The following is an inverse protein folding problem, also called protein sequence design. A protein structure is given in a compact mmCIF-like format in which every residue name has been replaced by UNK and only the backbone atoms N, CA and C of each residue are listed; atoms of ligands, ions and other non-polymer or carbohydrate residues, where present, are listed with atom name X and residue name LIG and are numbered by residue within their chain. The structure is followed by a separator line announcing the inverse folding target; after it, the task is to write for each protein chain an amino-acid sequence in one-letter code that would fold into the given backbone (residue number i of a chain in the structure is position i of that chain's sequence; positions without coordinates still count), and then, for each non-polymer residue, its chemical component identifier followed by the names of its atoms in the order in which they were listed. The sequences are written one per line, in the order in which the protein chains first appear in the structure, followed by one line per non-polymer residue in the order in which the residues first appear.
data_IF_836385063756
#
_entry.id   IF_836385063756
#
_cell.length_a   1.000
_cell.length_b   1.000
_cell.length_c   1.000
_cell.angle_alpha   90.00
_cell.angle_beta   90.00
_cell.angle_gamma   90.00
#
_symmetry.space_group_name_H-M   'P 1'
#
loop_
_entity.id
_entity.type
_entity.pdbx_description
1 polymer ?
#
# COMPACT_ATOMS: atom_id res chain seq x y z
N UNK A 1 -23.32 -9.49 4.36
CA UNK A 1 -23.08 -10.79 4.19
C UNK A 1 -22.45 -11.24 5.88
N UNK A 2 -21.81 -10.37 6.38
CA UNK A 2 -21.99 -10.58 7.87
C UNK A 2 -22.87 -10.98 8.91
N UNK A 3 -24.03 -9.84 8.90
CA UNK A 3 -25.57 -9.35 9.43
C UNK A 3 -25.95 -10.65 9.39
N UNK A 4 -25.72 -11.63 8.65
CA UNK A 4 -26.50 -12.30 8.20
C UNK A 4 -28.19 -11.95 8.22
N UNK A 5 -28.41 -10.60 7.76
CA UNK A 5 -29.86 -10.24 7.92
C UNK A 5 -30.77 -10.73 6.66
N UNK A 6 -30.21 -10.70 5.74
CA UNK A 6 -30.63 -11.32 4.32
C UNK A 6 -29.79 -11.71 3.64
N UNK A 7 -30.25 -11.95 2.56
CA UNK A 7 -29.30 -13.33 1.34
C UNK A 7 -28.62 -12.07 0.12
N UNK A 8 -27.10 -12.36 0.57
CA UNK A 8 -26.38 -11.33 -1.16
C UNK A 8 -26.76 -11.44 -2.08
N UNK A 9 -27.33 -10.39 -2.85
CA UNK A 9 -27.46 -10.36 -4.23
C UNK A 9 -26.92 -9.41 -5.15
N UNK A 10 -26.28 -9.63 -5.95
CA UNK A 10 -25.57 -8.45 -6.90
C UNK A 10 -25.57 -9.09 -8.47
N UNK A 11 -25.74 -7.83 -9.00
CA UNK A 11 -25.81 -7.94 -10.36
C UNK A 11 -25.15 -6.95 -10.81
N UNK A 12 -23.85 -7.58 -10.84
CA UNK A 12 -22.55 -6.27 -11.69
C UNK A 12 -22.17 -7.17 -13.07
N UNK A 13 -21.54 -6.05 -13.48
CA UNK A 13 -21.44 -6.77 -15.22
C UNK A 13 -20.24 -8.17 -15.17
N UNK A 14 -19.15 -7.55 -13.98
CA UNK A 14 -18.01 -8.39 -13.83
C UNK A 14 -18.39 -9.84 -12.70
N UNK A 15 -19.60 -9.46 -12.21
CA UNK A 15 -19.77 -10.60 -11.00
C UNK A 15 -21.11 -10.54 -10.21
N UNK A 16 -21.70 -11.31 -10.52
CA UNK A 16 -23.02 -11.66 -10.24
C UNK A 16 -23.55 -13.34 -9.33
N UNK A 17 -24.14 -12.73 -8.41
CA UNK A 17 -24.90 -13.13 -7.20
C UNK A 17 -26.38 -13.23 -6.90
N UNK A 18 -26.75 -14.14 -7.03
CA UNK A 18 -26.36 -16.00 -7.65
C UNK A 18 -26.33 -15.47 -8.88
N UNK A 19 -25.64 -16.13 -9.38
CA UNK A 19 -25.20 -16.70 -10.93
C UNK A 19 -25.71 -16.95 -11.80
N UNK A 20 -26.31 -16.16 -12.63
CA UNK A 20 -27.39 -16.94 -13.69
C UNK A 20 -26.84 -16.46 -15.17
N UNK A 21 -25.96 -16.85 -15.64
CA UNK A 21 -25.35 -17.29 -16.88
C UNK A 21 -25.87 -18.55 -17.63
N UNK A 22 -26.12 -18.95 -18.89
CA UNK A 22 -26.71 -19.59 -19.41
C UNK A 22 -25.78 -21.34 -18.96
N UNK A 23 -24.61 -21.15 -18.50
CA UNK A 23 -23.50 -22.15 -17.94
C UNK A 23 -23.80 -22.74 -16.91
N UNK A 24 -24.40 -21.72 -16.23
CA UNK A 24 -24.95 -22.04 -14.30
C UNK A 24 -25.92 -22.91 -14.40
N UNK A 25 -25.54 -23.76 -13.30
CA UNK A 25 -26.32 -24.91 -13.21
C UNK A 25 -27.87 -24.57 -12.93
N UNK A 26 -28.06 -23.31 -12.25
CA UNK A 26 -29.77 -23.03 -12.44
C UNK A 26 -30.51 -22.75 -11.18
N UNK A 27 -29.39 -22.99 -10.36
CA UNK A 27 -29.86 -23.42 -8.73
C UNK A 27 -29.92 -22.41 -7.42
N UNK A 28 -29.41 -21.20 -8.48
CA UNK A 28 -28.65 -20.37 -7.58
C UNK A 28 -29.50 -19.88 -6.49
N UNK A 29 -29.05 -19.67 -5.32
CA UNK A 29 -29.90 -18.82 -4.10
C UNK A 29 -28.75 -17.78 -3.59
N UNK A 30 -29.38 -16.55 -3.19
CA UNK A 30 -28.38 -15.61 -2.55
C UNK A 30 -27.80 -15.80 -1.58
N UNK A 31 -26.75 -15.66 -1.62
CA UNK A 31 -25.57 -16.34 -0.87
C UNK A 31 -26.15 -15.59 0.40
N UNK A 32 -26.00 -16.69 1.68
CA UNK A 32 -26.55 -16.01 3.20
C UNK A 32 -25.13 -17.64 3.74
N UNK A 33 -24.52 -16.41 4.76
CA UNK A 33 -23.09 -17.18 5.34
C UNK A 33 -23.72 -17.94 6.14
N UNK A 34 -22.93 -19.18 6.71
CA UNK A 34 -23.15 -19.92 8.07
C UNK A 34 -22.08 -19.58 9.19
N UNK A 35 -21.20 -18.76 8.63
CA UNK A 35 -20.24 -18.17 9.35
C UNK A 35 -21.16 -16.87 10.24
N UNK A 36 -20.56 -17.00 11.90
CA UNK A 36 -20.99 -16.01 12.51
C UNK A 36 -19.80 -15.01 12.82
N UNK A 37 -19.27 -14.38 11.74
CA UNK A 37 -18.51 -13.45 12.25
C UNK A 37 -18.87 -11.94 12.66
N UNK A 38 -17.72 -11.46 13.27
CA UNK A 38 -18.28 -9.67 13.93
C UNK A 38 -18.47 -8.86 12.68
N UNK A 39 -19.80 -8.34 12.69
CA UNK A 39 -19.68 -7.83 10.86
C UNK A 39 -19.10 -6.31 11.36
N UNK A 40 -18.52 -5.85 12.26
CA UNK A 40 -17.80 -4.46 12.70
C UNK A 40 -16.16 -4.68 12.97
N UNK A 41 -15.86 -5.63 11.59
CA UNK A 41 -14.34 -5.61 11.18
C UNK A 41 -14.17 -4.73 10.36
N UNK A 42 -12.80 -4.13 10.75
CA UNK A 42 -13.04 -3.02 9.60
C UNK A 42 -12.08 -3.62 8.86
N UNK A 43 -12.31 -3.01 7.40
CA UNK A 43 -12.02 -3.79 6.06
C UNK A 43 -10.85 -2.78 5.79
N UNK A 44 -10.11 -3.29 5.09
CA UNK A 44 -8.65 -2.00 4.80
C UNK A 44 -8.32 -2.33 3.29
N UNK A 45 -8.78 -1.23 2.14
CA UNK A 45 -8.06 -1.31 1.04
C UNK A 45 -6.87 -1.12 0.55
N UNK A 46 -6.04 -1.87 -0.07
CA UNK A 46 -5.01 -1.71 -0.62
C UNK A 46 -5.16 -1.10 -1.88
N UNK A 47 -4.47 0.10 -2.03
CA UNK A 47 -4.64 1.42 -3.61
C UNK A 47 -3.22 1.91 -3.51
N UNK A 48 -3.56 2.61 -5.28
CA UNK A 48 -2.88 3.76 -4.87
C UNK A 48 -2.79 4.65 -6.21
N UNK A 49 -3.86 4.10 -7.09
CA UNK A 49 -4.42 5.11 -8.39
C UNK A 49 -6.46 5.55 -7.81
N UNK A 50 -5.80 6.90 -8.40
CA UNK A 50 -6.77 8.01 -8.05
C UNK A 50 -8.39 6.81 -7.98
N UNK A 51 -8.69 6.35 -9.06
CA UNK A 51 -10.38 5.47 -9.00
C UNK A 51 -10.21 4.55 -8.26
N UNK A 52 -9.44 4.00 -7.48
CA UNK A 52 -9.75 2.87 -6.48
C UNK A 52 -9.14 3.56 -4.84
N UNK A 53 -8.40 4.70 -4.67
CA UNK A 53 -8.75 5.17 -3.72
C UNK A 53 -9.34 6.12 -3.29
N UNK A 54 -10.29 6.86 -4.37
CA UNK A 54 -11.29 7.39 -4.13
C UNK A 54 -12.69 6.14 -3.62
N UNK A 55 -12.53 5.28 -4.07
CA UNK A 55 -13.75 3.84 -3.77
C UNK A 55 -12.98 3.82 -2.29
N UNK A 56 -11.87 3.69 -2.01
CA UNK A 56 -11.50 3.14 -0.85
C UNK A 56 -11.62 4.47 0.33
N UNK A 57 -11.57 5.50 0.31
CA UNK A 57 -12.42 6.23 0.94
C UNK A 57 -13.74 6.37 1.05
N UNK A 58 -14.61 6.13 -0.19
CA UNK A 58 -16.06 5.76 -0.26
C UNK A 58 -16.42 4.76 0.88
N UNK A 59 -15.95 3.41 0.85
CA UNK A 59 -16.19 2.26 1.60
C UNK A 59 -15.33 1.29 1.93
N UNK A 60 -14.54 1.39 2.69
CA UNK A 60 -13.20 0.95 3.36
C UNK A 60 -13.56 1.73 4.60
N UNK A 61 -12.77 1.06 5.72
CA UNK A 61 -12.87 2.11 7.50
C UNK A 61 -11.25 2.20 7.17
N UNK A 62 -10.16 1.87 6.74
CA UNK A 62 -8.83 2.33 6.17
C UNK A 62 -8.01 2.25 5.35
N UNK A 63 -7.03 2.52 4.56
CA UNK A 63 -6.64 2.44 3.37
C UNK A 63 -5.14 1.74 3.92
N UNK A 64 -4.22 0.90 3.01
CA UNK A 64 -2.95 0.92 2.61
C UNK A 64 -2.06 1.31 1.31
N UNK A 65 -1.97 2.65 1.61
CA UNK A 65 -1.54 3.16 0.70
C UNK A 65 -0.29 2.24 -0.38
N UNK A 66 -0.27 2.17 -1.43
CA UNK A 66 1.02 1.94 -2.33
C UNK A 66 1.85 3.31 -2.48
N UNK A 67 3.04 2.88 -2.45
CA UNK A 67 4.57 4.12 -2.62
C UNK A 67 4.22 5.04 -1.83
N UNK A 68 4.05 5.28 -0.84
CA UNK A 68 3.27 6.26 0.36
C UNK A 68 4.83 6.22 1.07
N UNK A 69 5.01 7.78 1.43
CA UNK A 69 6.16 8.20 1.79
C UNK A 69 5.82 9.69 1.96
N UNK A 70 6.54 10.29 3.08
CA UNK A 70 6.52 11.89 3.73
C UNK A 70 6.48 12.42 2.65
N UNK A 71 5.31 13.58 1.80
CA UNK A 71 5.55 14.43 1.17
C UNK A 71 3.97 13.68 -0.20
N UNK A 72 3.88 12.55 0.10
CA UNK A 72 2.92 11.96 -0.73
C UNK A 72 1.43 12.27 -0.50
N UNK A 73 1.14 12.81 0.46
CA UNK A 73 -0.30 12.72 1.00
C UNK A 73 -1.08 13.66 -0.19
N UNK A 74 -0.55 15.23 -0.36
CA UNK A 74 -1.02 16.26 -1.42
C UNK A 74 -1.23 15.51 -2.27
N UNK A 75 -1.13 14.48 -2.53
CA UNK A 75 -1.83 13.80 -3.99
C UNK A 75 -3.08 12.99 -3.85
N UNK A 76 -2.56 12.68 -2.61
CA UNK A 76 -4.18 11.15 -1.96
C UNK A 76 -5.11 11.94 -1.21
N UNK A 77 -4.98 13.21 -0.84
CA UNK A 77 -5.83 13.73 0.00
C UNK A 77 -7.32 14.18 -0.51
N UNK A 78 -7.02 14.89 -2.18
CA UNK A 78 -7.98 15.14 -2.42
C UNK A 78 -9.60 13.77 -2.88
N UNK A 79 -8.74 12.90 -3.21
CA UNK A 79 -9.16 12.05 -3.81
C UNK A 79 -9.78 11.11 -2.67
N UNK A 80 -9.34 10.88 -1.31
CA UNK A 80 -9.92 10.79 -0.39
C UNK A 80 -11.24 11.26 -0.03
N UNK A 81 -11.11 12.38 -0.10
CA UNK A 81 -12.00 13.71 0.42
C UNK A 81 -13.29 13.61 -0.77
N UNK A 82 -12.84 12.86 -2.21
CA UNK A 82 -14.07 12.57 -2.56
C UNK A 82 -14.61 11.56 -2.44
N UNK A 83 -13.96 10.54 -2.04
CA UNK A 83 -14.91 8.99 -1.33
C UNK A 83 -15.30 9.34 -0.05
N UNK A 84 -15.01 9.80 0.66
CA UNK A 84 -15.78 11.04 2.32
C UNK A 84 -16.99 11.29 1.80
N UNK A 85 -16.82 12.11 0.85
CA UNK A 85 -18.33 12.76 0.46
C UNK A 85 -19.08 12.12 -0.15
N UNK A 86 -18.72 10.73 -1.26
CA UNK A 86 -19.58 10.22 -1.79
C UNK A 86 -19.90 8.93 -0.64
N UNK A 87 -19.45 8.57 0.15
CA UNK A 87 -19.98 7.88 1.49
C UNK A 87 -21.25 8.71 2.34
N UNK A 88 -21.37 10.05 2.68
CA UNK A 88 -22.24 10.51 2.67
C UNK A 88 -22.70 10.32 4.09
N UNK A 89 -22.41 9.47 4.82
CA UNK A 89 -22.68 9.09 6.29
C UNK A 89 -21.82 9.41 7.57
N UNK A 90 -21.37 10.86 7.27
CA UNK A 90 -20.35 11.33 8.44
C UNK A 90 -19.09 10.70 8.09
N UNK A 91 -18.30 9.96 7.22
CA UNK A 91 -16.77 9.58 6.88
C UNK A 91 -16.46 10.86 6.84
N UNK A 92 -14.82 10.70 7.69
CA UNK A 92 -13.84 11.71 7.50
C UNK A 92 -12.51 11.31 7.91
N UNK A 93 -12.27 11.95 8.11
CA UNK A 93 -10.27 11.90 8.59
C UNK A 93 -10.18 11.66 10.14
N UNK A 94 -11.86 11.42 10.83
CA UNK A 94 -11.95 10.95 12.05
C UNK A 94 -11.94 9.97 12.55
N UNK A 95 -12.14 9.21 11.29
CA UNK A 95 -13.00 8.10 11.68
C UNK A 95 -12.67 6.98 9.98
N UNK A 96 -11.15 6.72 9.50
CA UNK A 96 -10.55 6.41 8.78
C UNK A 96 -8.92 6.35 8.80
N UNK A 97 -8.85 5.15 9.06
CA UNK A 97 -7.19 4.67 9.17
C UNK A 97 -6.30 4.91 8.15
N UNK A 98 -5.12 5.65 7.93
CA UNK A 98 -3.84 5.29 6.87
C UNK A 98 -2.66 4.37 7.08
N UNK A 99 -2.32 3.03 7.18
CA UNK A 99 -1.81 2.53 7.81
C UNK A 99 -0.59 2.52 6.33
N UNK A 100 0.35 3.27 6.76
CA UNK A 100 1.41 3.33 5.82
C UNK A 100 2.35 2.17 6.34
N UNK A 101 3.27 2.03 4.79
CA UNK A 101 4.79 1.02 4.84
C UNK A 101 5.45 1.45 4.82
N UNK A 102 6.90 1.09 6.02
CA UNK A 102 7.82 1.93 5.88
C UNK A 102 8.97 0.98 6.31
N UNK A 103 9.84 0.66 5.44
CA UNK A 103 11.12 -0.16 5.63
C UNK A 103 12.04 0.68 6.37
N UNK A 104 12.85 -0.77 7.46
CA UNK A 104 13.49 0.11 8.60
C UNK A 104 14.81 -0.93 8.00
N UNK A 105 15.72 -0.49 8.46
CA UNK A 105 17.22 -0.70 8.35
C UNK A 105 18.31 0.02 9.20
N UNK A 106 18.74 -0.88 9.87
CA UNK A 106 19.66 -0.28 11.09
C UNK A 106 21.02 -0.40 10.66
N UNK A 107 21.72 0.32 9.79
CA UNK A 107 23.23 0.31 9.81
C UNK A 107 23.60 1.01 9.22
N UNK A 108 25.39 1.31 9.39
CA UNK A 108 26.15 2.21 9.36
C UNK A 108 26.37 2.74 7.53
N UNK A 109 26.26 2.06 6.91
CA UNK A 109 26.42 1.82 5.52
C UNK A 109 24.93 2.17 4.96
N UNK A 110 24.37 2.91 4.82
CA UNK A 110 23.14 3.38 4.24
C UNK A 110 23.17 3.17 2.59
N UNK A 111 24.38 3.16 1.82
CA UNK A 111 24.27 2.59 1.03
C UNK A 111 24.06 1.39 0.49
N UNK A 112 24.27 0.53 1.31
CA UNK A 112 24.18 -1.07 1.06
C UNK A 112 22.81 -1.33 1.74
N UNK A 113 21.97 -0.89 2.79
CA UNK A 113 20.89 -1.04 2.89
C UNK A 113 19.57 -0.14 1.64
N UNK A 114 20.02 0.79 1.18
CA UNK A 114 19.24 0.77 -0.53
C UNK A 114 19.35 -0.12 -1.11
N UNK A 115 20.35 -0.73 -1.38
CA UNK A 115 21.01 -1.54 -2.32
C UNK A 115 20.45 -3.24 -2.22
N UNK A 116 20.06 -3.49 -0.92
CA UNK A 116 19.45 -4.75 -0.59
C UNK A 116 18.07 -4.49 -1.24
N UNK A 117 17.31 -3.39 -1.21
CA UNK A 117 15.97 -2.98 -1.76
C UNK A 117 15.69 -2.84 -3.18
N UNK A 118 16.47 -2.53 -4.19
CA UNK A 118 16.65 -2.07 -5.58
C UNK A 118 16.34 -3.85 -6.26
N UNK A 119 16.29 -4.77 -6.12
CA UNK A 119 16.07 -5.67 -7.08
C UNK A 119 14.83 -6.19 -6.97
N UNK A 120 13.98 -5.82 -5.63
CA UNK A 120 12.63 -5.90 -5.93
C UNK A 120 12.08 -4.62 -6.63
N UNK A 121 12.72 -3.56 -6.54
CA UNK A 121 12.01 -2.36 -6.91
C UNK A 121 12.04 -2.40 -8.34
N UNK A 122 13.34 -3.28 -8.56
CA UNK A 122 13.56 -3.29 -10.28
C UNK A 122 12.11 -4.27 -11.08
N UNK A 123 12.45 -5.55 -10.14
CA UNK A 123 11.02 -6.54 -10.42
C UNK A 123 10.03 -5.78 -10.47
N UNK A 124 9.34 -4.81 -9.56
CA UNK A 124 8.00 -4.29 -9.66
C UNK A 124 7.51 -3.01 -10.65
N UNK A 125 8.99 -2.42 -10.93
CA UNK A 125 8.82 -1.63 -12.05
C UNK A 125 8.86 -2.04 -13.21
N UNK A 126 10.13 -3.02 -13.45
CA UNK A 126 10.37 -3.72 -14.63
C UNK A 126 9.65 -5.12 -15.67
N UNK A 127 9.15 -5.92 -14.31
CA UNK A 127 8.75 -7.28 -14.67
C UNK A 127 7.47 -7.87 -13.95
N UNK A 128 6.71 -6.49 -13.11
CA UNK A 128 5.89 -7.34 -12.64
C UNK A 128 4.17 -6.77 -13.54
N UNK A 129 3.27 -7.57 -13.62
CA UNK A 129 2.20 -7.79 -14.51
C UNK A 129 2.10 -7.70 -15.87
N UNK A 130 1.53 -6.57 -16.50
CA UNK A 130 1.78 -6.52 -18.02
C UNK A 130 2.61 -5.51 -19.00
N UNK A 131 3.59 -5.33 -19.64
CA UNK A 131 4.69 -4.31 -20.03
C UNK A 131 3.28 -3.01 -20.05
N UNK A 132 2.86 -3.27 -20.68
CA UNK A 132 1.27 -1.84 -20.86
C UNK A 132 0.43 -1.72 -19.85
N UNK A 133 0.81 -2.40 -18.96
CA UNK A 133 -0.39 -2.19 -16.95
C UNK A 133 0.47 -2.91 -16.21
N UNK A 134 1.25 -1.92 -15.59
CA UNK A 134 2.06 -2.15 -14.55
C UNK A 134 1.91 -0.69 -13.40
N UNK A 135 0.77 -0.61 -12.80
CA UNK A 135 0.55 0.12 -11.88
C UNK A 135 1.61 0.41 -10.70
N UNK A 136 2.85 -0.37 -10.86
CA UNK A 136 3.92 0.24 -9.87
C UNK A 136 4.86 1.01 -10.92
N UNK A 137 4.91 0.58 -12.51
CA UNK A 137 5.53 1.52 -12.94
C UNK A 137 5.12 2.84 -13.31
N UNK A 138 3.76 2.62 -13.26
CA UNK A 138 2.96 4.05 -13.50
C UNK A 138 2.80 5.37 -12.20
N UNK A 139 3.22 4.76 -11.06
CA UNK A 139 3.15 5.25 -9.85
C UNK A 139 4.71 6.02 -9.70
N UNK A 140 5.77 5.28 -10.19
CA UNK A 140 6.81 5.49 -10.52
C UNK A 140 7.05 6.72 -11.26
N UNK A 141 6.35 6.22 -12.43
CA UNK A 141 6.36 7.63 -13.72
C UNK A 141 5.93 9.06 -12.78
N UNK A 142 4.69 8.85 -11.97
CA UNK A 142 3.53 9.86 -11.39
C UNK A 142 4.75 10.93 -10.33
N UNK A 143 5.92 9.79 -9.83
CA UNK A 143 6.75 10.82 -8.84
C UNK A 143 8.11 11.49 -9.63
N UNK A 144 7.82 11.49 -10.96
CA UNK A 144 9.03 11.92 -11.90
C UNK A 144 10.41 11.25 -12.43
N UNK A 145 10.01 9.58 -12.39
CA UNK A 145 11.23 8.66 -12.56
C UNK A 145 11.15 8.57 -14.11
N UNK A 146 10.32 8.87 -14.85
CA UNK A 146 9.42 8.81 -16.12
C UNK A 146 10.95 7.57 -16.76
N UNK A 147 11.71 8.06 -17.02
CA UNK A 147 13.02 7.99 -17.68
C UNK A 147 13.54 6.61 -17.20
N UNK A 148 13.79 6.34 -15.86
CA UNK A 148 13.68 5.12 -15.20
C UNK A 148 13.43 4.60 -15.31
N UNK A 149 11.91 4.45 -15.46
CA UNK A 149 11.07 3.38 -15.55
C UNK A 149 10.90 2.94 -16.75
N UNK A 150 10.77 3.48 -17.67
CA UNK A 150 11.19 2.99 -19.10
C UNK A 150 12.03 2.45 -19.38
N UNK A 151 13.32 2.89 -19.00
CA UNK A 151 14.60 2.07 -18.80
C UNK A 151 14.65 0.58 -18.22
N UNK A 152 14.35 0.40 -16.84
CA UNK A 152 13.97 -0.55 -16.19
C UNK A 152 13.43 -1.33 -16.46
N UNK A 153 12.32 -0.89 -17.32
CA UNK A 153 11.02 -2.38 -18.04
C UNK A 153 12.29 -2.74 -19.10
N UNK A 154 12.87 -1.85 -19.60
CA UNK A 154 13.64 -2.45 -21.33
C UNK A 154 14.11 -3.41 -20.50
N UNK A 155 15.50 -2.90 -19.64
CA UNK A 155 16.45 -3.97 -19.33
C UNK A 155 15.86 -5.12 -18.71
N UNK A 156 14.76 -5.36 -18.09
CA UNK A 156 14.30 -6.40 -16.93
C UNK A 156 13.48 -7.19 -18.08
N UNK A 157 12.75 -6.83 -18.87
CA UNK A 157 12.22 -7.98 -20.20
C UNK A 157 13.03 -8.19 -21.03
N UNK A 158 14.39 -7.46 -21.50
CA UNK A 158 15.40 -7.99 -22.48
C UNK A 158 16.59 -9.06 -21.61
N UNK A 159 16.24 -9.56 -20.05
CA UNK A 159 17.16 -9.83 -19.42
C UNK A 159 18.23 -9.39 -18.71
N UNK A 160 18.40 -8.09 -18.86
CA UNK A 160 19.85 -7.44 -18.23
C UNK A 160 19.10 -6.78 -16.77
N UNK A 161 18.99 -8.07 -16.06
CA UNK A 161 18.33 -7.84 -14.68
C UNK A 161 19.29 -7.03 -13.67
N UNK A 162 20.61 -7.24 -13.84
CA UNK A 162 21.47 -6.25 -13.44
C UNK A 162 21.89 -5.09 -13.39
N UNK A 163 21.87 -4.92 -14.62
CA UNK A 163 21.41 -3.41 -15.23
C UNK A 163 20.51 -2.39 -14.68
N UNK A 164 19.14 -3.34 -14.66
CA UNK A 164 17.61 -2.62 -14.69
C UNK A 164 18.02 -2.50 -12.92
N UNK A 165 18.38 -3.32 -11.97
CA UNK A 165 18.76 -2.99 -10.61
C UNK A 165 19.50 -1.79 -10.25
N UNK A 166 20.44 -1.45 -11.12
CA UNK A 166 21.16 -0.37 -11.07
C UNK A 166 20.81 0.75 -11.44
N UNK A 167 19.39 0.67 -12.43
CA UNK A 167 19.08 1.99 -12.67
C UNK A 167 17.89 2.33 -11.65
N UNK A 168 17.88 1.70 -10.81
CA UNK A 168 16.63 2.20 -10.04
C UNK A 168 17.86 3.40 -8.87
N UNK A 169 16.85 4.17 -8.87
CA UNK A 169 17.63 5.53 -8.12
C UNK A 169 17.39 5.06 -6.33
N UNK A 170 18.63 5.63 -5.77
CA UNK A 170 18.80 5.90 -4.61
C UNK A 170 18.15 6.18 -3.86
N UNK A 171 17.75 7.84 -4.20
CA UNK A 171 16.40 8.56 -3.59
C UNK A 171 15.08 7.78 -3.99
N UNK A 172 14.34 7.34 -4.66
CA UNK A 172 13.67 6.24 -4.76
C UNK A 172 13.46 5.50 -3.45
N UNK A 173 13.99 4.63 -3.10
CA UNK A 173 14.37 3.58 -1.73
C UNK A 173 14.46 4.63 -1.00
N UNK A 174 15.35 5.40 -0.81
CA UNK A 174 15.70 6.29 0.58
C UNK A 174 14.81 7.21 1.20
N UNK A 175 13.36 7.50 0.63
CA UNK A 175 12.75 8.48 0.57
C UNK A 175 11.20 7.41 1.45
N UNK A 176 10.73 6.49 0.90
CA UNK A 176 10.17 5.27 1.45
C UNK A 176 10.62 4.23 2.78
N UNK A 177 11.70 4.34 3.04
CA UNK A 177 12.25 3.98 3.83
C UNK A 177 13.45 4.75 5.30
N UNK A 178 13.04 4.40 6.40
CA UNK A 178 14.55 4.93 7.58
C UNK A 178 15.51 4.02 7.13
N UNK A 179 16.38 4.22 6.74
CA UNK A 179 17.57 3.62 6.87
C UNK A 179 18.70 4.19 7.01
N UNK A 180 20.16 3.51 7.91
CA UNK A 180 20.78 3.90 8.02
C UNK A 180 21.34 4.05 9.82
N UNK A 181 22.17 4.70 10.37
CA UNK A 181 22.65 4.68 11.87
C UNK A 181 21.31 5.58 12.45
N UNK A 182 21.15 4.93 13.87
CA UNK A 182 19.92 5.50 14.86
C UNK A 182 19.77 6.91 14.72
N UNK A 183 20.52 7.93 14.68
CA UNK A 183 20.70 8.99 15.01
C UNK A 183 20.03 9.35 13.64
N UNK A 184 20.31 9.27 12.51
CA UNK A 184 19.56 9.24 10.96
C UNK A 184 18.07 9.13 11.22
N UNK A 185 17.94 7.73 11.59
CA UNK A 185 16.54 7.11 11.46
C UNK A 185 15.64 7.94 12.62
N UNK A 186 16.24 8.74 13.63
CA UNK A 186 15.38 9.11 14.57
C UNK A 186 14.90 10.90 14.31
N UNK A 187 16.01 11.25 12.86
CA UNK A 187 16.09 13.01 12.63
C UNK A 187 15.05 12.43 11.60
N UNK A 188 14.85 11.20 10.50
CA UNK A 188 13.64 11.56 9.44
C UNK A 188 12.49 10.55 9.63
N UNK A 189 12.45 10.62 11.11
CA UNK A 189 11.31 9.73 11.82
C UNK A 189 10.29 10.94 11.75
N UNK A 190 10.23 12.21 12.79
CA UNK A 190 9.44 13.15 12.88
C UNK A 190 8.87 13.06 10.98
N UNK A 191 9.33 13.24 9.99
CA UNK A 191 8.46 13.12 8.84
C UNK A 191 7.52 12.23 8.16
N UNK A 192 7.44 11.36 8.62
CA UNK A 192 6.67 10.22 8.60
C UNK A 192 5.71 10.08 10.12
N UNK A 193 5.94 10.74 11.34
CA UNK A 193 4.83 11.25 12.30
C UNK A 193 3.96 12.27 11.19
N UNK A 194 4.27 13.50 10.67
CA UNK A 194 3.84 14.57 9.75
C UNK A 194 3.27 14.58 8.24
N UNK A 195 3.75 13.30 8.26
CA UNK A 195 3.08 12.37 6.94
C UNK A 195 1.71 12.39 6.45
N UNK A 196 0.95 12.14 7.50
CA UNK A 196 -0.65 12.27 7.43
C UNK A 196 -1.27 10.68 7.64
N UNK A 197 -0.41 9.90 7.79
CA UNK A 197 -0.46 8.37 8.23
C UNK A 197 -0.95 8.36 9.74
N UNK A 198 -1.63 7.38 10.15
CA UNK A 198 -2.06 7.81 11.39
C UNK A 198 -1.40 6.30 11.67
N UNK A 199 -1.29 5.61 11.24
CA UNK A 199 -0.63 3.93 11.28
C UNK A 199 1.05 3.56 10.82
N UNK A 200 1.65 3.01 11.05
CA UNK A 200 2.87 2.45 10.45
C UNK A 200 3.04 0.92 10.65
N UNK A 201 3.07 -0.06 9.37
CA UNK A 201 3.62 -1.11 9.23
C UNK A 201 5.31 -1.36 9.07
N UNK A 202 5.79 -1.35 10.13
CA UNK A 202 6.76 -1.66 9.91
C UNK A 202 7.71 -2.92 9.34
N UNK A 203 8.49 -3.17 8.10
CA UNK A 203 8.87 -3.92 8.11
C UNK A 203 10.55 -4.06 8.17
N UNK A 204 10.76 -4.20 9.29
CA UNK A 204 12.28 -4.34 9.63
C UNK A 204 13.22 -5.20 8.81
N UNK A 205 14.27 -4.85 9.01
CA UNK A 205 15.72 -5.77 7.97
C UNK A 205 16.40 -6.90 9.65
N UNK A 206 15.92 -6.21 10.67
CA UNK A 206 16.64 -6.81 11.68
C UNK A 206 15.82 -6.60 12.89
N UNK A 207 16.34 -7.30 14.42
CA UNK A 207 15.85 -6.94 15.38
C UNK A 207 15.57 -5.83 16.02
N UNK A 208 17.29 -5.18 15.79
CA UNK A 208 17.30 -3.52 16.37
C UNK A 208 16.64 -2.84 15.79
N UNK A 209 15.94 -3.15 14.37
CA UNK A 209 15.28 -1.76 13.88
C UNK A 209 13.94 -1.88 14.64
N UNK A 210 13.29 -3.19 15.16
CA UNK A 210 12.03 -3.33 15.84
C UNK A 210 12.34 -2.13 16.77
N UNK A 211 13.30 -2.72 18.12
CA UNK A 211 13.39 -1.54 19.35
C UNK A 211 13.45 -0.41 19.17
N UNK A 212 14.01 0.07 17.77
CA UNK A 212 14.59 1.53 17.89
C UNK A 212 13.14 1.91 17.26
N UNK A 213 12.38 1.18 16.51
CA UNK A 213 11.06 1.76 16.52
C UNK A 213 9.88 1.71 17.23
N UNK A 214 9.90 0.90 18.57
CA UNK A 214 9.49 0.94 19.28
C UNK A 214 9.74 1.83 20.47
N UNK A 215 11.04 2.27 20.47
CA UNK A 215 11.25 3.36 20.98
C UNK A 215 10.46 4.78 20.53
N UNK A 216 11.03 4.80 18.97
CA UNK A 216 10.31 6.49 18.84
C UNK A 216 8.62 6.25 18.35
N UNK A 217 8.30 5.31 18.29
CA UNK A 217 6.79 5.47 18.47
C UNK A 217 6.47 5.27 20.12
N UNK A 218 7.42 5.41 21.26
CA UNK A 218 6.85 5.63 22.70
C UNK A 218 5.79 4.70 22.89
N UNK A 219 6.10 3.34 22.50
CA UNK A 219 5.86 2.15 22.63
C UNK A 219 6.35 1.58 23.69
N UNK A 220 5.95 0.89 25.05
CA UNK A 220 6.32 0.31 26.70
C UNK A 220 6.82 -0.80 25.78
N UNK A 221 7.90 -1.05 26.32
CA UNK A 221 8.43 -2.22 25.87
C UNK A 221 8.01 -3.56 26.52
N UNK A 222 7.89 -4.43 26.02
CA UNK A 222 6.76 -5.91 26.54
C UNK A 222 7.74 -5.97 28.01
N UNK A 223 6.54 -6.53 28.66
CA UNK A 223 6.97 -5.86 30.08
C UNK A 223 7.34 -7.97 30.10
N UNK A 224 8.63 -8.12 30.92
CA UNK A 224 9.23 -9.37 30.71
C UNK A 224 8.50 -9.84 31.78
#
# INVERSE_FOLDING_TARGET
IWKREEGLTHDGKQLQLPYSGDDGLGVGKPLKSILHMNPDIPIYIGSGNEATVRLTGEIADGWLPLGFYPGTMDEYKPWLEEGFKRAGNGKGWHNFEIQARVFVDVDEDVKASIDRLKPREALYIGGMGHKDKNFHKDMFIRRGFKEQADRIQELYLSGHKEEAIATVPDEWIDARGLMGPPARIKERFSAWEDSGANSLTVSPAQDAAVDLMAELARLNPPRG
#
